data_IF_916607413691
#
_entry.id   IF_916607413691
#
_cell.length_a   1.000
_cell.length_b   1.000
_cell.length_c   1.000
_cell.angle_alpha   90.00
_cell.angle_beta   90.00
_cell.angle_gamma   90.00
#
_symmetry.space_group_name_H-M   'P 1'
#
loop_
_entity.id
_entity.type
_entity.pdbx_description
1 polymer ?
#
# COMPACT_ATOMS: atom_id res chain seq x y z
N UNK A 1 13.49 -12.71 -14.42
CA UNK A 1 12.55 -11.14 -14.65
C UNK A 1 11.87 -11.24 -12.57
N UNK A 2 11.66 -9.79 -12.53
CA UNK A 2 10.98 -9.74 -11.34
C UNK A 2 9.69 -9.24 -11.40
N UNK A 3 9.22 -9.97 -11.04
CA UNK A 3 7.29 -10.07 -11.45
C UNK A 3 7.17 -9.25 -10.73
N UNK A 4 7.65 -9.06 -9.18
CA UNK A 4 6.82 -8.44 -8.46
C UNK A 4 7.24 -6.70 -8.99
N UNK A 5 7.93 -6.69 -9.78
CA UNK A 5 8.07 -4.92 -10.45
C UNK A 5 6.78 -4.38 -11.01
N UNK A 6 6.43 -5.12 -11.72
CA UNK A 6 5.19 -4.71 -12.57
C UNK A 6 3.79 -4.83 -11.96
N UNK A 7 3.91 -6.10 -11.08
CA UNK A 7 2.61 -6.63 -10.33
C UNK A 7 2.46 -5.31 -9.22
N UNK A 8 3.93 -4.49 -8.69
CA UNK A 8 3.64 -3.43 -7.47
C UNK A 8 2.53 -2.50 -8.56
N UNK A 9 3.15 -2.28 -9.68
CA UNK A 9 2.61 -1.05 -10.11
C UNK A 9 1.23 -1.14 -11.04
N UNK A 10 0.93 -2.73 -11.07
CA UNK A 10 -0.43 -2.84 -11.39
C UNK A 10 -1.43 -3.00 -10.08
N UNK A 11 -1.13 -3.55 -8.88
CA UNK A 11 -1.75 -3.24 -7.71
C UNK A 11 -2.34 -1.83 -7.04
N UNK A 12 -0.78 -1.11 -7.46
CA UNK A 12 -1.11 0.39 -7.19
C UNK A 12 -2.00 1.26 -7.76
N UNK A 13 -1.89 0.76 -8.95
CA UNK A 13 -3.39 1.64 -10.35
C UNK A 13 -4.64 1.05 -10.12
N UNK A 14 -4.67 -0.48 -9.91
CA UNK A 14 -6.02 -0.60 -9.32
C UNK A 14 -6.31 -0.23 -8.34
N UNK A 15 -5.63 0.06 -6.91
CA UNK A 15 -6.24 0.58 -5.92
C UNK A 15 -6.83 1.97 -5.61
N UNK A 16 -5.99 2.67 -6.94
CA UNK A 16 -6.19 3.92 -7.08
C UNK A 16 -7.60 3.98 -7.74
N UNK A 17 -7.66 2.83 -8.71
CA UNK A 17 -9.28 3.28 -9.25
C UNK A 17 -10.09 2.38 -8.75
N UNK A 18 -10.00 2.19 -7.42
CA UNK A 18 -11.59 1.55 -6.83
C UNK A 18 -11.34 1.64 -5.81
N UNK A 19 -10.48 3.13 -5.49
CA UNK A 19 -10.61 4.17 -4.19
C UNK A 19 -10.07 3.10 -2.55
N UNK A 20 -9.29 2.05 -3.02
CA UNK A 20 -8.85 0.83 -1.66
C UNK A 20 -7.34 1.32 -1.45
N UNK A 21 -7.48 2.21 0.22
CA UNK A 21 -6.28 2.21 0.63
C UNK A 21 -5.49 1.04 0.24
N UNK A 22 -3.77 0.66 0.12
CA UNK A 22 -3.34 -0.06 -0.14
C UNK A 22 -1.64 0.43 0.44
N UNK A 23 -1.47 0.96 1.60
CA UNK A 23 -0.22 1.45 2.00
C UNK A 23 0.73 0.44 1.99
N UNK A 24 0.99 -1.09 1.83
CA UNK A 24 2.18 -1.44 1.74
C UNK A 24 2.72 -1.29 0.72
N UNK A 25 1.19 -1.73 -0.37
CA UNK A 25 1.56 -1.40 -2.03
C UNK A 25 2.23 -0.31 -2.24
N UNK A 26 1.52 0.38 -2.17
CA UNK A 26 1.91 1.88 -2.07
C UNK A 26 3.72 2.13 -2.03
N UNK A 27 3.87 1.95 -0.82
CA UNK A 27 5.37 1.76 -0.12
C UNK A 27 6.26 1.05 -0.98
N UNK A 28 5.83 0.00 -1.42
CA UNK A 28 6.34 -1.10 -2.59
C UNK A 28 6.75 -0.63 -3.75
N UNK A 29 5.88 0.31 -4.82
CA UNK A 29 5.66 1.01 -5.90
C UNK A 29 6.84 2.22 -5.93
N UNK A 30 6.67 3.24 -4.65
CA UNK A 30 7.18 4.24 -4.77
C UNK A 30 8.71 3.95 -4.31
N UNK A 31 9.12 3.04 -3.83
CA UNK A 31 10.59 2.14 -3.41
C UNK A 31 10.82 1.93 -5.24
N UNK A 32 9.75 1.02 -5.95
CA UNK A 32 10.55 0.08 -7.42
C UNK A 32 10.27 1.08 -8.07
N UNK A 33 9.29 1.90 -8.31
CA UNK A 33 9.09 2.79 -9.30
C UNK A 33 9.85 4.73 -9.01
N UNK A 34 9.51 4.72 -8.06
CA UNK A 34 9.97 6.18 -7.61
C UNK A 34 11.07 6.54 -6.87
N UNK A 35 11.91 5.83 -7.03
CA UNK A 35 13.53 5.69 -6.11
C UNK A 35 13.23 6.40 -4.53
N UNK A 36 12.04 5.92 -3.71
CA UNK A 36 11.87 6.37 -2.47
C UNK A 36 12.75 5.30 -1.63
N UNK A 37 13.53 5.84 -0.57
CA UNK A 37 14.37 4.91 -0.21
C UNK A 37 13.55 3.95 0.59
N UNK A 38 14.05 2.83 1.42
CA UNK A 38 13.42 1.71 1.52
C UNK A 38 13.23 1.76 3.18
N UNK A 39 14.18 2.93 3.78
CA UNK A 39 14.09 3.21 4.96
C UNK A 39 12.62 3.77 5.51
N UNK A 40 13.08 4.95 4.75
CA UNK A 40 11.79 6.21 4.42
C UNK A 40 10.34 5.16 4.69
N UNK A 41 10.28 4.40 3.75
CA UNK A 41 8.98 3.66 3.47
C UNK A 41 8.84 2.76 4.55
N UNK A 42 9.58 2.35 5.09
CA UNK A 42 9.82 0.97 6.47
C UNK A 42 9.37 2.39 7.05
N UNK A 43 9.51 3.44 7.61
CA UNK A 43 9.47 4.57 8.56
C UNK A 43 8.04 4.84 8.46
N UNK A 44 7.37 5.63 7.09
CA UNK A 44 6.46 6.06 6.81
C UNK A 44 5.07 4.53 7.42
N UNK A 45 5.21 3.28 7.10
CA UNK A 45 4.63 2.65 7.37
C UNK A 45 4.09 2.16 9.00
N UNK A 46 5.22 2.56 9.45
CA UNK A 46 5.48 2.27 11.18
C UNK A 46 5.20 3.58 12.35
N UNK A 47 5.45 4.80 11.46
CA UNK A 47 4.84 6.06 11.85
C UNK A 47 2.62 6.18 11.63
N UNK A 48 2.45 5.26 10.64
CA UNK A 48 0.83 5.61 10.48
C UNK A 48 -0.22 5.73 11.64
N UNK A 49 -0.93 6.03 11.65
CA UNK A 49 -2.23 6.15 12.45
C UNK A 49 -2.78 4.60 12.30
N UNK A 50 -3.22 4.21 13.52
CA UNK A 50 -3.46 2.80 14.46
C UNK A 50 -4.82 2.72 13.59
N UNK A 51 -5.12 1.64 12.85
CA UNK A 51 -6.81 1.68 12.40
C UNK A 51 -7.04 -0.19 13.11
N UNK A 52 -8.00 0.11 13.17
CA UNK A 52 -8.57 -1.49 13.88
C UNK A 52 -8.32 -2.82 12.85
N UNK A 53 -7.97 -3.59 13.74
CA UNK A 53 -7.90 -4.93 13.08
C UNK A 53 -8.68 -5.59 12.27
N UNK A 54 -9.66 -5.11 12.71
CA UNK A 54 -11.14 -5.24 11.53
C UNK A 54 -11.64 -4.91 10.88
N UNK A 55 -11.20 -3.30 10.90
CA UNK A 55 -11.33 -2.37 9.75
C UNK A 55 -11.01 -2.94 8.27
N UNK A 56 -12.47 -2.73 7.65
CA UNK A 56 -12.58 -3.51 6.30
C UNK A 56 -12.96 -5.29 6.08
N UNK A 57 -13.25 -5.78 7.12
CA UNK A 57 -13.32 -7.06 7.39
C UNK A 57 -14.89 -7.30 7.94
N UNK A 58 -15.60 -6.35 8.71
CA UNK A 58 -16.38 -6.17 9.56
C UNK A 58 -17.40 -4.90 8.40
N UNK A 59 -18.09 -5.70 7.84
CA UNK A 59 -19.07 -4.18 7.17
C UNK A 59 -19.67 -3.88 8.64
N UNK A 60 -19.46 -2.42 8.16
CA UNK A 60 -20.41 -1.80 9.72
C UNK A 60 -22.04 -1.89 9.06
N UNK A 61 -22.93 -2.75 9.36
CA UNK A 61 -24.36 -2.33 9.96
C UNK A 61 -24.65 -1.43 10.56
N UNK A 62 -25.80 -0.80 10.26
CA UNK A 62 -26.46 0.43 10.86
C UNK A 62 -26.86 -0.58 12.44
#
# INVERSE_FOLDING_TARGET
MAEGFSTAAAAHDLARKVGVEMPITEQVYHVLHRGRPLLEAVRQLLERDYKDELHGIRVSSP
#
